data_IF_926020442424
#
_entry.id   IF_926020442424
#
_cell.length_a   1.000
_cell.length_b   1.000
_cell.length_c   1.000
_cell.angle_alpha   90.00
_cell.angle_beta   90.00
_cell.angle_gamma   90.00
#
_symmetry.space_group_name_H-M   'P 1'
#
loop_
_entity.id
_entity.type
_entity.pdbx_description
1 polymer ?
#
# COMPACT_ATOMS: atom_id res chain seq x y z
N UNK A 1 -36.19 9.81 3.06
CA UNK A 1 -35.61 9.18 1.61
C UNK A 1 -34.40 8.66 1.88
N UNK A 2 -34.01 7.52 2.28
CA UNK A 2 -32.82 6.27 2.93
C UNK A 2 -32.04 6.47 1.51
N UNK A 3 -30.79 6.82 1.35
CA UNK A 3 -29.77 6.75 0.45
C UNK A 3 -28.44 6.89 1.11
N UNK A 4 -28.08 5.48 1.62
CA UNK A 4 -26.86 4.75 1.59
C UNK A 4 -25.89 5.02 1.23
N UNK A 5 -24.79 5.67 2.30
CA UNK A 5 -24.09 5.08 3.17
C UNK A 5 -23.08 4.09 2.24
N UNK A 6 -22.38 4.51 1.12
CA UNK A 6 -21.26 4.11 0.45
C UNK A 6 -19.66 4.60 1.04
N UNK A 7 -19.38 4.01 1.87
CA UNK A 7 -17.89 3.90 3.13
C UNK A 7 -17.14 2.76 1.69
N UNK A 8 -16.58 3.60 0.64
CA UNK A 8 -16.04 2.95 -0.09
C UNK A 8 -14.17 2.74 0.66
N UNK A 9 -14.53 1.72 1.24
CA UNK A 9 -13.41 1.12 2.14
C UNK A 9 -12.06 1.15 0.47
N UNK A 10 -11.48 1.76 0.94
CA UNK A 10 -10.10 1.34 -0.24
C UNK A 10 -9.46 0.62 0.88
N UNK A 11 -9.34 -0.82 0.31
CA UNK A 11 -8.43 -2.38 0.71
C UNK A 11 -7.21 -1.68 1.32
N UNK A 12 -7.21 -1.31 2.91
CA UNK A 12 -5.96 -1.19 3.33
C UNK A 12 -5.27 -1.98 3.17
N UNK A 13 -3.59 -2.22 2.50
CA UNK A 13 -2.88 -2.62 2.63
C UNK A 13 -2.58 -4.39 2.77
N UNK A 14 -2.56 -4.53 1.59
CA UNK A 14 -2.15 -6.25 1.51
C UNK A 14 -1.05 -6.73 0.00
N UNK A 15 -0.67 -5.19 -0.17
CA UNK A 15 0.67 -5.31 -1.18
C UNK A 15 2.16 -5.90 -0.15
N UNK A 16 2.23 -5.52 0.76
CA UNK A 16 3.42 -5.81 2.14
C UNK A 16 3.46 -7.49 2.17
N UNK A 17 1.98 -8.17 2.44
CA UNK A 17 1.83 -9.03 2.21
C UNK A 17 1.88 -9.78 1.52
N UNK A 18 1.38 -9.96 0.52
CA UNK A 18 1.61 -10.36 -0.96
C UNK A 18 2.93 -10.32 -1.48
N UNK A 19 3.84 -8.95 -1.29
CA UNK A 19 5.17 -9.50 -1.48
C UNK A 19 6.02 -9.95 -0.38
N UNK A 20 5.73 -10.25 0.77
CA UNK A 20 6.34 -10.78 1.50
C UNK A 20 6.10 -12.58 1.27
N UNK A 21 4.91 -12.88 0.64
CA UNK A 21 4.25 -14.14 0.77
C UNK A 21 4.77 -14.17 -0.86
N UNK A 22 5.28 -13.35 -1.92
CA UNK A 22 6.14 -13.85 -3.55
C UNK A 22 7.13 -13.98 -3.14
N UNK A 23 8.01 -13.30 -2.35
CA UNK A 23 9.42 -13.79 -1.48
C UNK A 23 9.59 -14.76 -0.89
N UNK A 24 8.75 -15.76 0.15
CA UNK A 24 8.78 -16.80 0.58
C UNK A 24 8.34 -17.87 -0.31
N UNK A 25 7.40 -17.27 -1.73
CA UNK A 25 7.74 -18.21 -2.98
C UNK A 25 8.67 -18.56 -3.31
N UNK A 26 9.47 -17.53 -4.35
CA UNK A 26 10.97 -17.54 -4.70
C UNK A 26 11.93 -18.21 -3.77
N UNK A 27 12.12 -17.92 -2.59
CA UNK A 27 12.75 -19.01 -1.29
C UNK A 27 12.27 -19.98 -1.36
N UNK A 28 11.53 -20.97 -1.64
CA UNK A 28 10.96 -22.18 -2.06
C UNK A 28 11.44 -22.39 -3.82
N UNK A 29 11.08 -21.98 -4.23
CA UNK A 29 11.64 -22.22 -5.74
C UNK A 29 13.23 -22.24 -5.94
N UNK A 30 13.97 -21.45 -5.08
CA UNK A 30 15.41 -21.65 -5.15
C UNK A 30 15.42 -22.97 -4.30
N UNK A 31 15.18 -23.49 -3.00
CA UNK A 31 15.50 -25.06 -2.58
C UNK A 31 14.95 -26.08 -4.12
N UNK A 32 13.84 -25.88 -4.52
CA UNK A 32 13.37 -26.43 -5.61
C UNK A 32 14.61 -26.87 -6.36
N UNK A 33 15.18 -25.27 -6.99
CA UNK A 33 15.92 -26.04 -8.25
C UNK A 33 16.74 -26.34 -7.17
N UNK A 34 17.60 -25.86 -6.55
CA UNK A 34 19.14 -26.71 -5.86
C UNK A 34 18.45 -28.33 -5.53
N UNK A 35 17.38 -28.70 -5.70
CA UNK A 35 17.11 -29.89 -5.54
C UNK A 35 17.13 -30.53 -7.06
N UNK A 36 16.86 -30.20 -8.21
CA UNK A 36 16.89 -30.48 -8.88
C UNK A 36 18.30 -30.39 -9.64
N UNK A 37 19.21 -29.59 -9.32
CA UNK A 37 20.56 -29.66 -9.72
C UNK A 37 21.20 -30.80 -8.76
N UNK A 38 21.23 -30.73 -7.74
CA UNK A 38 21.67 -32.09 -6.86
C UNK A 38 21.37 -33.43 -7.39
N UNK A 39 19.95 -33.02 -8.05
CA UNK A 39 19.75 -34.85 -8.23
C UNK A 39 20.26 -34.83 -9.86
N UNK A 40 20.42 -34.29 -10.60
CA UNK A 40 20.83 -34.36 -11.92
C UNK A 40 22.69 -34.51 -11.74
N UNK A 41 23.32 -34.02 -10.50
CA UNK A 41 24.74 -34.55 -10.67
C UNK A 41 25.04 -36.11 -9.66
N UNK A 42 23.76 -35.98 -9.13
CA UNK A 42 23.74 -37.82 -8.15
C UNK A 42 23.53 -38.24 -9.38
N UNK A 43 22.78 -38.05 -10.30
CA UNK A 43 22.72 -39.14 -11.43
C UNK A 43 24.19 -39.24 -12.34
N UNK A 44 24.51 -37.97 -12.80
CA UNK A 44 26.11 -38.07 -13.61
C UNK A 44 27.11 -39.09 -12.61
N UNK A 45 27.00 -39.08 -11.23
CA UNK A 45 27.88 -39.74 -10.37
C UNK A 45 27.82 -41.60 -10.09
N UNK A 46 26.78 -41.77 -10.75
CA UNK A 46 26.48 -43.43 -11.02
C UNK A 46 27.40 -43.94 -12.00
N UNK A 47 27.77 -45.28 -12.10
CA UNK A 47 28.10 -46.25 -12.84
C UNK A 47 27.80 -46.34 -14.16
N UNK A 48 26.73 -46.14 -14.30
CA UNK A 48 25.63 -45.84 -15.82
C UNK A 48 24.60 -45.14 -15.75
N UNK A 49 24.88 -43.67 -16.53
CA UNK A 49 24.27 -42.62 -15.98
C UNK A 49 23.02 -42.81 -17.01
N UNK A 50 21.99 -42.21 -16.33
CA UNK A 50 20.82 -42.47 -16.52
C UNK A 50 20.47 -40.87 -17.37
N UNK A 51 20.93 -40.64 -18.76
CA UNK A 51 21.63 -39.55 -19.35
C UNK A 51 20.24 -38.70 -19.65
N UNK A 52 18.99 -39.31 -19.90
CA UNK A 52 17.99 -38.59 -20.06
C UNK A 52 17.07 -38.05 -18.90
N UNK A 53 17.44 -38.66 -17.60
CA UNK A 53 16.79 -37.97 -16.42
C UNK A 53 17.78 -37.13 -16.03
N UNK A 54 19.21 -37.31 -16.42
CA UNK A 54 20.20 -35.69 -15.86
C UNK A 54 19.69 -34.61 -16.61
N UNK A 55 19.78 -34.85 -17.93
CA UNK A 55 19.07 -33.74 -18.79
C UNK A 55 17.70 -32.96 -18.39
N UNK A 56 17.00 -34.29 -17.88
CA UNK A 56 15.72 -33.40 -17.95
C UNK A 56 16.07 -32.59 -16.05
N UNK A 57 16.47 -33.23 -15.10
CA UNK A 57 16.57 -32.09 -13.63
C UNK A 57 17.80 -31.44 -14.01
N UNK A 58 18.45 -30.93 -15.25
CA UNK A 58 19.20 -30.36 -15.95
C UNK A 58 18.53 -28.73 -16.44
N UNK A 59 17.53 -28.94 -17.14
CA UNK A 59 16.93 -28.40 -17.56
C UNK A 59 15.24 -27.64 -16.92
N UNK A 60 15.23 -28.37 -15.92
CA UNK A 60 13.94 -28.46 -14.89
C UNK A 60 14.86 -27.10 -14.26
N UNK A 61 15.80 -27.62 -13.65
CA UNK A 61 17.30 -26.61 -13.26
C UNK A 61 17.00 -25.01 -14.17
N UNK A 62 17.98 -24.86 -15.07
CA UNK A 62 17.53 -24.06 -16.01
C UNK A 62 16.81 -23.10 -15.80
N UNK A 63 15.22 -23.49 -15.97
CA UNK A 63 14.15 -22.79 -15.97
C UNK A 63 13.52 -22.26 -14.68
N UNK A 64 13.86 -23.33 -13.55
CA UNK A 64 13.24 -22.45 -12.39
C UNK A 64 14.53 -20.92 -12.00
N UNK A 65 15.31 -21.81 -12.58
CA UNK A 65 16.49 -20.00 -12.04
C UNK A 65 15.64 -19.09 -13.31
N UNK A 66 15.75 -19.13 -14.46
CA UNK A 66 15.08 -17.90 -15.24
C UNK A 66 13.97 -17.20 -14.76
N UNK A 67 12.99 -18.23 -14.16
CA UNK A 67 11.71 -18.20 -13.28
C UNK A 67 12.03 -16.89 -11.85
N UNK A 68 13.31 -17.44 -11.32
CA UNK A 68 13.33 -17.19 -9.86
C UNK A 68 14.26 -15.75 -10.62
N UNK A 69 14.87 -15.39 -11.79
CA UNK A 69 15.65 -14.07 -11.71
C UNK A 69 14.45 -13.13 -12.62
N UNK A 70 13.63 -13.75 -12.76
CA UNK A 70 12.32 -12.73 -13.23
C UNK A 70 11.33 -12.04 -12.51
N UNK A 71 11.77 -13.37 -11.55
CA UNK A 71 10.52 -12.83 -9.62
C UNK A 71 10.98 -12.00 -9.49
N UNK A 72 12.42 -12.24 -8.58
CA UNK A 72 12.86 -11.25 -8.15
C UNK A 72 13.37 -10.26 -8.90
N UNK A 73 13.55 -9.93 -10.25
CA UNK A 73 13.94 -8.38 -10.87
C UNK A 73 12.61 -7.82 -10.56
N UNK A 74 11.15 -8.36 -10.42
CA UNK A 74 10.30 -7.94 -10.85
C UNK A 74 9.97 -7.37 -9.30
N UNK A 75 10.40 -7.82 -7.97
CA UNK A 75 10.59 -7.49 -6.77
C UNK A 75 11.16 -6.54 -6.23
N UNK A 76 12.33 -6.41 -7.10
CA UNK A 76 13.34 -5.50 -6.87
C UNK A 76 13.01 -4.27 -7.50
N UNK A 77 12.27 -4.09 -8.91
CA UNK A 77 11.50 -3.10 -9.75
C UNK A 77 10.11 -2.30 -8.54
N UNK A 78 9.75 -3.39 -8.33
CA UNK A 78 8.42 -2.93 -6.82
C UNK A 78 8.71 -2.11 -6.20
N UNK A 79 9.87 -2.42 -5.19
CA UNK A 79 10.39 -2.35 -3.78
C UNK A 79 11.38 -1.08 -4.23
N UNK A 80 12.61 -0.81 -5.50
CA UNK A 80 12.51 0.45 -6.07
C UNK A 80 11.26 1.53 -5.75
N UNK A 81 10.50 1.22 -7.05
CA UNK A 81 8.99 2.08 -6.64
C UNK A 81 8.77 2.37 -6.03
N UNK A 82 8.59 1.69 -4.65
CA UNK A 82 8.38 2.32 -3.36
C UNK A 82 9.46 2.94 -2.29
N UNK A 83 10.63 2.62 -2.38
CA UNK A 83 11.43 2.70 -1.65
C UNK A 83 11.51 4.29 -2.18
N UNK A 84 11.92 4.64 -3.76
CA UNK A 84 12.12 5.84 -4.45
C UNK A 84 11.07 6.79 -4.41
N UNK A 85 10.39 6.18 -3.58
CA UNK A 85 8.65 7.09 -3.60
C UNK A 85 8.09 7.32 -5.01
N UNK A 86 7.11 6.82 -4.82
CA UNK A 86 6.17 7.21 -6.52
C UNK A 86 6.41 8.64 -6.36
N UNK A 87 6.66 9.17 -7.63
CA UNK A 87 6.61 10.60 -8.17
C UNK A 87 5.58 11.37 -8.12
N UNK A 88 4.41 10.29 -7.52
CA UNK A 88 3.14 10.90 -7.40
C UNK A 88 2.92 11.53 -5.87
N UNK A 89 3.06 12.94 -5.66
CA UNK A 89 2.66 13.62 -4.88
C UNK A 89 1.90 13.08 -3.58
N UNK A 90 1.84 12.82 -2.32
CA UNK A 90 0.79 12.69 -0.99
C UNK A 90 0.50 11.55 -0.84
N UNK A 91 0.72 11.00 -0.25
CA UNK A 91 0.25 9.89 0.82
C UNK A 91 -1.10 9.88 0.74
N UNK A 92 -2.16 8.83 0.50
CA UNK A 92 -3.54 9.45 0.90
C UNK A 92 -3.75 9.40 2.40
N UNK A 93 -3.02 9.45 3.44
CA UNK A 93 -2.89 9.65 4.39
C UNK A 93 -2.49 11.48 4.79
N UNK A 94 -1.60 11.60 4.02
CA UNK A 94 -1.35 13.18 3.89
C UNK A 94 -2.59 13.99 3.53
N UNK A 95 -3.39 13.37 2.46
CA UNK A 95 -4.06 14.12 2.00
C UNK A 95 -5.35 14.04 2.76
N UNK A 96 -5.91 13.48 3.09
CA UNK A 96 -6.58 13.21 4.16
C UNK A 96 -6.88 13.74 5.36
N UNK A 97 -5.44 13.96 6.11
CA UNK A 97 -4.69 14.76 7.36
C UNK A 97 -4.98 16.69 6.91
N UNK A 98 -4.61 16.47 5.98
CA UNK A 98 -4.57 18.25 5.24
C UNK A 98 -5.85 17.97 5.15
N UNK A 99 -6.96 17.40 4.11
CA UNK A 99 -8.06 18.04 4.28
C UNK A 99 -8.86 18.02 5.88
N UNK A 100 -8.60 17.13 6.44
CA UNK A 100 -8.74 17.13 7.95
C UNK A 100 -8.80 18.15 8.31
N UNK A 101 -7.37 18.63 8.65
CA UNK A 101 -7.09 19.84 8.78
C UNK A 101 -7.59 21.20 8.79
N UNK A 102 -7.92 20.95 6.91
CA UNK A 102 -8.39 22.40 6.59
C UNK A 102 -9.89 22.39 7.04
N UNK A 103 -10.51 21.26 7.40
CA UNK A 103 -12.25 21.16 7.20
C UNK A 103 -12.36 21.97 8.97
N UNK A 104 -11.58 21.32 9.74
CA UNK A 104 -11.17 21.97 11.43
C UNK A 104 -11.42 23.32 11.33
N UNK A 105 -10.39 23.93 10.58
CA UNK A 105 -9.67 25.19 10.34
C UNK A 105 -11.04 25.95 9.94
N UNK A 106 -11.91 25.61 8.78
CA UNK A 106 -12.91 26.38 8.11
C UNK A 106 -13.77 26.51 9.26
N UNK A 107 -14.28 25.28 9.75
CA UNK A 107 -15.51 25.60 11.05
C UNK A 107 -14.99 26.29 11.93
N UNK A 108 -13.82 25.91 12.48
CA UNK A 108 -13.56 27.27 13.39
C UNK A 108 -13.48 28.93 12.66
N UNK A 109 -13.60 28.94 11.46
CA UNK A 109 -13.57 30.32 11.09
C UNK A 109 -15.12 30.51 10.87
N UNK A 110 -15.80 30.09 10.23
CA UNK A 110 -17.34 29.77 10.21
C UNK A 110 -18.20 30.31 11.93
N UNK A 111 -17.31 29.23 13.11
CA UNK A 111 -17.73 30.21 14.49
C UNK A 111 -17.26 31.01 14.87
N UNK A 112 -16.17 31.64 14.49
CA UNK A 112 -15.84 33.00 14.69
C UNK A 112 -16.06 33.95 14.25
N UNK A 113 -16.63 33.73 12.88
CA UNK A 113 -18.11 34.73 12.01
C UNK A 113 -19.32 34.79 12.59
N UNK A 114 -19.93 33.74 13.05
CA UNK A 114 -21.50 33.46 13.34
C UNK A 114 -21.08 34.74 14.83
N UNK A 115 -20.17 34.50 16.20
CA UNK A 115 -19.90 35.27 16.99
C UNK A 115 -20.18 37.16 16.58
N UNK A 116 -19.14 36.91 15.49
CA UNK A 116 -18.92 37.99 15.16
C UNK A 116 -20.11 39.23 14.84
N UNK A 117 -21.38 38.54 14.10
CA UNK A 117 -22.72 38.46 13.55
C UNK A 117 -23.60 38.57 14.64
N UNK A 118 -23.45 37.57 15.79
CA UNK A 118 -24.03 38.56 17.18
C UNK A 118 -23.70 39.68 17.97
N UNK A 119 -22.46 39.61 17.71
CA UNK A 119 -21.44 40.97 18.26
C UNK A 119 -22.07 42.13 17.59
N UNK A 120 -22.38 42.37 16.21
CA UNK A 120 -22.73 43.00 15.04
C UNK A 120 -23.98 43.43 15.86
N UNK A 121 -24.94 42.70 15.76
CA UNK A 121 -26.32 42.72 16.09
C UNK A 121 -26.94 42.85 17.15
N UNK A 122 -25.66 42.74 18.28
CA UNK A 122 -25.88 43.38 19.27
C UNK A 122 -25.57 45.20 19.75
N UNK A 123 -24.80 44.65 19.00
CA UNK A 123 -24.38 46.55 18.49
C UNK A 123 -25.25 47.39 17.51
N UNK A 124 -26.00 46.80 16.67
CA UNK A 124 -26.87 47.56 15.48
C UNK A 124 -28.20 48.07 16.32
N UNK A 125 -28.37 47.07 17.87
CA UNK A 125 -29.75 47.07 18.28
C UNK A 125 -29.57 47.07 19.71
N UNK A 126 -28.95 48.43 19.97
CA UNK A 126 -28.69 48.88 21.54
C UNK A 126 -30.17 49.31 22.49
N UNK A 127 -31.16 49.00 22.14
CA UNK A 127 -32.48 49.90 22.22
C UNK A 127 -33.38 48.43 22.65
N UNK A 128 -32.75 47.67 23.73
CA UNK A 128 -34.09 46.76 24.10
C UNK A 128 -33.29 46.36 25.64
N UNK A 129 -32.67 47.15 26.26
CA UNK A 129 -31.64 47.09 27.53
C UNK A 129 -32.43 48.46 28.40
N UNK A 130 -33.08 49.02 28.39
CA UNK A 130 -33.31 50.85 28.77
C UNK A 130 -34.96 50.44 29.31
N UNK A 131 -35.05 49.59 28.54
CA UNK A 131 -36.92 49.48 28.95
C UNK A 131 -37.16 49.08 29.74
N UNK A 132 -36.48 48.10 31.03
CA UNK A 132 -36.61 47.03 31.68
C UNK A 132 -36.18 47.70 32.80
N UNK A 133 -35.98 49.11 33.07
CA UNK A 133 -35.68 49.43 34.32
C UNK A 133 -36.37 51.08 34.52
N UNK A 134 -38.08 51.17 34.37
CA UNK A 134 -38.49 51.99 34.73
C UNK A 134 -40.32 51.55 35.48
#
# INVERSE_FOLDING_TARGET
>A
MAGANQHTQVPRQNHTRDQMTALAEVENQILTAMQSAATSLAEMGKDKIGMKAAETNANTFLKEVEDIENKLTKQISQLTQYAGGSGTEVSPYGQKKDFNMAMHRNRHAETILERLQELKNARENPNVQENAAS
#
